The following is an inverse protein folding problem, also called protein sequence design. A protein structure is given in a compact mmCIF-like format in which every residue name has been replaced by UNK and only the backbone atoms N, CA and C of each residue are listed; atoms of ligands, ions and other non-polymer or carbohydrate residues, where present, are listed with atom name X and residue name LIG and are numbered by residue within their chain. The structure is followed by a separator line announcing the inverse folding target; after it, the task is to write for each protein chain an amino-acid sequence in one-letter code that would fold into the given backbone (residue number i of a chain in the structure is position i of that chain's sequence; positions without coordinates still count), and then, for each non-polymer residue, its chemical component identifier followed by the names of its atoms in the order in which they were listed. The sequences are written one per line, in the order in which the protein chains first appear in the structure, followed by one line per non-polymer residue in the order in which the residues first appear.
data_IF_523195173343
#
_entry.id   IF_523195173343
#
_cell.length_a   1.000
_cell.length_b   1.000
_cell.length_c   1.000
_cell.angle_alpha   90.00
_cell.angle_beta   90.00
_cell.angle_gamma   90.00
#
_symmetry.space_group_name_H-M   'P 1'
#
loop_
_entity.id
_entity.type
_entity.pdbx_description
1 polymer ?
#
# COMPACT_ATOMS: atom_id res chain seq x y z
N UNK A 1 89.69 39.95 -41.26
CA UNK A 1 88.54 40.04 -40.56
C UNK A 1 87.55 39.28 -41.00
N UNK A 2 87.48 37.96 -41.20
CA UNK A 2 87.37 36.96 -39.80
C UNK A 2 85.66 37.06 -39.61
N UNK A 3 85.06 36.03 -39.99
CA UNK A 3 83.85 35.40 -39.11
C UNK A 3 82.31 35.78 -39.28
N UNK A 4 81.15 35.82 -39.34
CA UNK A 4 80.61 33.76 -39.00
C UNK A 4 79.32 33.88 -39.86
N UNK A 5 79.02 32.68 -40.47
CA UNK A 5 77.99 31.76 -40.30
C UNK A 5 77.88 31.41 -38.80
N UNK A 6 76.28 31.22 -38.78
CA UNK A 6 76.05 30.45 -38.17
C UNK A 6 74.44 30.79 -37.87
N UNK A 7 73.12 29.72 -38.03
CA UNK A 7 72.72 28.52 -37.24
C UNK A 7 72.52 28.52 -36.06
N UNK A 8 70.95 28.09 -35.90
CA UNK A 8 70.17 27.39 -35.06
C UNK A 8 68.73 27.51 -35.07
N UNK A 9 67.90 26.36 -36.44
CA UNK A 9 67.59 25.13 -35.30
C UNK A 9 65.71 25.13 -34.97
N UNK A 10 65.55 24.14 -35.75
CA UNK A 10 63.97 23.84 -35.47
C UNK A 10 63.09 24.33 -33.94
N UNK A 11 62.17 24.44 -34.17
CA UNK A 11 61.01 23.84 -33.31
C UNK A 11 59.60 23.94 -34.27
N UNK A 12 59.40 22.71 -34.49
CA UNK A 12 58.36 21.91 -34.75
C UNK A 12 56.91 22.21 -34.11
N UNK A 13 56.00 22.27 -35.33
CA UNK A 13 54.85 21.66 -35.52
C UNK A 13 54.17 21.94 -33.68
N UNK A 14 53.03 23.01 -33.45
CA UNK A 14 51.48 22.29 -33.13
C UNK A 14 50.81 23.18 -34.11
N UNK A 15 50.00 22.85 -34.74
CA UNK A 15 48.50 23.41 -35.22
C UNK A 15 47.75 22.44 -34.46
N UNK A 16 47.66 23.28 -33.19
CA UNK A 16 46.15 22.54 -32.82
C UNK A 16 44.87 22.96 -33.74
N UNK A 17 44.79 21.90 -34.34
CA UNK A 17 43.50 21.52 -34.52
C UNK A 17 42.84 21.20 -33.18
N UNK A 18 41.83 21.91 -32.70
CA UNK A 18 41.00 22.26 -32.02
C UNK A 18 39.72 21.33 -33.05
N UNK A 19 39.94 20.00 -33.41
CA UNK A 19 38.84 19.51 -33.13
C UNK A 19 38.04 19.40 -32.12
N UNK A 20 37.27 19.93 -31.97
CA UNK A 20 35.98 20.03 -30.73
C UNK A 20 35.58 18.58 -31.45
N UNK A 21 35.92 17.43 -30.36
CA UNK A 21 35.06 16.38 -30.86
C UNK A 21 33.92 16.31 -30.11
N UNK A 22 32.66 16.26 -30.81
CA UNK A 22 31.50 16.74 -31.15
C UNK A 22 30.75 15.19 -30.97
N UNK A 23 31.20 14.84 -29.40
CA UNK A 23 30.93 13.14 -29.07
C UNK A 23 29.39 12.96 -29.76
N UNK A 24 29.18 12.49 -31.04
CA UNK A 24 28.07 11.71 -31.59
C UNK A 24 27.98 10.75 -31.07
N UNK A 25 27.16 10.97 -30.18
CA UNK A 25 26.57 9.55 -29.41
C UNK A 25 26.08 8.83 -30.68
N UNK A 26 25.92 7.24 -30.61
CA UNK A 26 25.20 7.32 -31.60
C UNK A 26 23.75 6.89 -31.05
N UNK A 27 22.62 7.43 -31.19
CA UNK A 27 21.54 7.48 -30.55
C UNK A 27 20.73 5.76 -30.80
N UNK A 28 21.37 4.88 -29.74
CA UNK A 28 20.76 4.01 -29.53
C UNK A 28 19.08 4.25 -29.90
N UNK A 29 18.49 4.21 -30.67
CA UNK A 29 16.98 3.87 -30.07
C UNK A 29 16.42 3.11 -29.47
N UNK A 30 15.52 3.26 -28.48
CA UNK A 30 14.71 2.99 -27.35
C UNK A 30 14.52 1.07 -28.05
N UNK A 31 14.49 0.00 -27.69
CA UNK A 31 13.26 -1.02 -27.84
C UNK A 31 12.16 -0.96 -27.88
N UNK A 32 11.85 -1.15 -29.07
CA UNK A 32 10.52 -1.08 -29.49
C UNK A 32 9.58 -1.96 -29.59
N UNK A 33 8.43 -2.16 -28.83
CA UNK A 33 7.85 -1.78 -27.75
C UNK A 33 8.94 -2.12 -26.55
N UNK A 34 8.85 -0.90 -25.33
CA UNK A 34 9.46 -1.24 -24.35
C UNK A 34 8.24 -0.75 -22.63
N UNK A 35 8.99 -1.83 -21.73
CA UNK A 35 7.85 -1.33 -20.63
C UNK A 35 8.43 -0.31 -20.12
N UNK A 36 7.58 0.52 -19.55
CA UNK A 36 8.13 2.62 -18.91
C UNK A 36 7.32 1.71 -17.13
N UNK A 37 7.58 2.80 -16.39
CA UNK A 37 7.01 2.74 -15.21
C UNK A 37 7.24 4.33 -14.64
N UNK A 38 6.84 5.30 -14.02
CA UNK A 38 6.60 6.18 -13.91
C UNK A 38 6.12 6.29 -12.21
N UNK A 39 6.06 7.25 -11.36
CA UNK A 39 5.73 7.65 -10.25
C UNK A 39 6.38 8.96 -10.09
N UNK A 40 5.36 9.98 -9.75
CA UNK A 40 5.33 11.34 -9.77
C UNK A 40 4.32 12.56 -9.35
N UNK A 41 4.47 13.47 -8.82
CA UNK A 41 3.64 14.29 -8.75
C UNK A 41 2.65 14.67 -10.16
N UNK A 42 1.37 14.72 -10.37
CA UNK A 42 0.67 15.23 -11.36
C UNK A 42 1.08 16.76 -11.78
N UNK A 43 1.51 17.12 -13.08
CA UNK A 43 1.55 18.19 -13.26
C UNK A 43 0.24 18.81 -14.01
N UNK A 44 -0.01 18.02 -14.68
CA UNK A 44 -1.43 18.21 -15.75
C UNK A 44 -2.05 16.57 -16.62
N UNK A 45 -3.48 16.97 -16.67
CA UNK A 45 -4.00 16.04 -16.92
C UNK A 45 -4.74 16.71 -17.77
N UNK A 46 -5.04 15.92 -19.06
CA UNK A 46 -6.66 16.68 -19.96
C UNK A 46 -7.41 15.05 -20.38
N UNK A 47 -8.53 15.80 -21.18
CA UNK A 47 -9.41 15.35 -21.23
C UNK A 47 -9.76 15.36 -23.07
N UNK A 48 -9.82 14.33 -23.58
CA UNK A 48 -10.09 14.18 -25.19
C UNK A 48 -11.11 14.24 -25.45
N UNK A 49 -12.09 14.34 -24.54
CA UNK A 49 -13.75 14.40 -24.93
C UNK A 49 -14.65 14.18 -23.76
N UNK A 50 -15.23 15.32 -23.57
CA UNK A 50 -15.53 15.51 -22.25
C UNK A 50 -17.50 14.72 -22.08
N UNK A 51 -17.95 14.77 -23.21
CA UNK A 51 -19.39 13.71 -23.46
C UNK A 51 -19.16 12.42 -23.84
N UNK A 52 -17.72 11.65 -23.73
CA UNK A 52 -17.50 10.46 -23.76
C UNK A 52 -17.17 9.80 -22.48
N UNK A 53 -18.12 9.33 -21.63
CA UNK A 53 -17.79 8.58 -20.17
C UNK A 53 -16.18 7.62 -20.06
N UNK A 54 -16.01 6.96 -21.65
CA UNK A 54 -14.99 6.24 -21.26
C UNK A 54 -13.53 6.64 -22.57
N UNK A 55 -13.53 8.02 -22.30
CA UNK A 55 -12.71 8.94 -23.01
C UNK A 55 -11.39 8.51 -22.27
N UNK A 56 -10.28 8.71 -23.38
CA UNK A 56 -9.11 9.00 -22.85
C UNK A 56 -8.39 10.23 -22.78
N UNK A 57 -7.43 10.36 -22.62
CA UNK A 57 -6.35 11.69 -22.44
C UNK A 57 -4.65 11.70 -22.06
N UNK A 58 -4.49 12.16 -21.66
CA UNK A 58 -2.73 12.72 -21.42
C UNK A 58 -2.92 12.89 -19.90
N UNK A 59 -1.95 12.22 -19.54
CA UNK A 59 -1.39 12.73 -18.05
C UNK A 59 0.13 12.79 -17.96
N UNK A 60 0.94 13.87 -17.30
CA UNK A 60 1.33 14.87 -17.25
C UNK A 60 2.39 14.42 -15.61
N UNK A 61 3.61 13.77 -16.11
CA UNK A 61 4.46 13.15 -14.77
C UNK A 61 5.79 13.46 -14.94
N UNK A 62 6.61 14.42 -14.37
CA UNK A 62 8.13 15.06 -14.55
C UNK A 62 8.37 15.33 -16.10
N UNK A 63 7.35 16.41 -16.18
CA UNK A 63 7.52 17.00 -17.71
C UNK A 63 7.68 15.69 -19.02
N UNK A 64 7.14 14.55 -18.72
CA UNK A 64 6.29 13.48 -19.44
C UNK A 64 5.04 13.26 -19.57
N UNK A 65 4.60 13.04 -20.68
CA UNK A 65 3.35 13.33 -21.09
C UNK A 65 2.89 11.79 -21.48
N UNK A 66 1.87 10.93 -20.82
CA UNK A 66 1.74 9.47 -21.10
C UNK A 66 -0.25 9.83 -21.55
N UNK A 67 0.01 9.09 -22.63
CA UNK A 67 -1.29 9.18 -23.13
C UNK A 67 -2.02 7.65 -22.00
N UNK A 68 -3.30 8.23 -22.24
CA UNK A 68 -4.21 7.61 -21.53
C UNK A 68 -5.47 7.09 -22.36
N UNK A 69 -5.65 5.64 -22.74
CA UNK A 69 -6.21 5.20 -23.77
C UNK A 69 -7.44 5.21 -23.58
N UNK A 70 -8.82 5.11 -24.40
CA UNK A 70 -10.14 5.31 -24.36
C UNK A 70 -9.96 3.98 -23.54
N UNK A 71 -11.08 3.97 -23.09
CA UNK A 71 -11.83 2.43 -21.79
C UNK A 71 -10.07 2.38 -20.79
N UNK A 72 -9.59 3.17 -20.65
CA UNK A 72 -8.61 2.63 -19.66
C UNK A 72 -9.15 3.26 -18.06
N UNK A 73 -9.22 2.39 -16.61
CA UNK A 73 -9.82 2.57 -15.66
C UNK A 73 -8.87 2.63 -14.90
N UNK A 74 -9.10 3.78 -13.71
CA UNK A 74 -7.44 4.42 -13.04
C UNK A 74 -8.04 3.78 -11.74
N UNK A 75 -7.14 3.25 -11.11
CA UNK A 75 -7.25 2.96 -9.20
C UNK A 75 -7.01 4.02 -8.39
N UNK A 76 -8.20 4.28 -7.72
CA UNK A 76 -7.68 5.02 -6.35
C UNK A 76 -7.83 4.31 -5.56
N UNK A 77 -7.71 4.75 -4.57
CA UNK A 77 -6.89 3.70 -3.27
C UNK A 77 -8.20 2.71 -2.71
N UNK A 78 -9.39 2.92 -2.61
CA UNK A 78 -10.44 2.24 -2.86
C UNK A 78 -11.13 1.39 -3.69
N UNK A 79 -11.40 2.40 -4.85
CA UNK A 79 -11.93 2.15 -6.17
C UNK A 79 -11.08 1.57 -7.12
N UNK A 80 -10.82 0.58 -7.58
CA UNK A 80 -11.07 -0.04 -8.47
C UNK A 80 -11.55 -0.02 -10.19
N UNK A 81 -11.85 0.76 -10.40
CA UNK A 81 -12.85 0.89 -12.05
C UNK A 81 -13.07 2.66 -12.06
N UNK A 82 -12.08 3.32 -12.02
CA UNK A 82 -12.79 4.65 -11.94
C UNK A 82 -12.57 5.08 -13.43
N UNK A 83 -13.46 5.32 -14.08
CA UNK A 83 -13.34 5.79 -15.64
C UNK A 83 -12.23 7.71 -15.76
N UNK A 84 -11.35 7.27 -16.94
CA UNK A 84 -10.23 8.44 -16.43
C UNK A 84 -11.16 10.02 -16.61
N UNK A 85 -12.65 9.86 -17.20
CA UNK A 85 -13.48 10.83 -17.16
C UNK A 85 -14.01 11.73 -16.28
N UNK A 86 -14.31 10.23 -15.27
CA UNK A 86 -15.03 10.96 -13.69
C UNK A 86 -13.68 11.85 -12.79
N UNK A 87 -12.41 11.89 -13.12
CA UNK A 87 -11.56 12.62 -12.77
C UNK A 87 -11.59 14.07 -13.18
N UNK A 88 -12.44 14.29 -13.59
CA UNK A 88 -12.77 15.77 -14.40
C UNK A 88 -14.25 16.04 -14.02
N UNK A 89 -14.35 17.50 -14.08
CA UNK A 89 -15.49 18.49 -14.53
C UNK A 89 -15.97 18.40 -15.85
N UNK A 90 -17.75 18.37 -16.21
CA UNK A 90 -18.33 18.80 -17.29
C UNK A 90 -17.30 19.27 -18.24
N UNK A 91 -17.17 20.58 -17.85
CA UNK A 91 -16.06 21.21 -18.96
C UNK A 91 -14.34 20.92 -19.28
N UNK A 92 -13.74 19.52 -18.65
CA UNK A 92 -12.99 19.07 -19.19
C UNK A 92 -12.00 19.70 -18.22
N UNK A 93 -11.55 20.45 -16.69
CA UNK A 93 -11.05 20.50 -16.15
C UNK A 93 -11.16 19.47 -14.98
N UNK A 94 -9.80 19.37 -14.82
CA UNK A 94 -9.08 18.40 -13.61
C UNK A 94 -10.17 18.76 -12.09
N UNK A 95 -11.12 17.43 -11.74
CA UNK A 95 -11.94 17.56 -10.31
C UNK A 95 -11.07 16.53 -9.15
N UNK A 96 -10.23 16.95 -8.61
CA UNK A 96 -9.26 16.52 -7.89
C UNK A 96 -9.60 16.99 -6.61
N UNK A 97 -9.82 16.69 -5.41
CA UNK A 97 -10.16 17.58 -4.08
C UNK A 97 -8.43 18.35 -3.82
N UNK A 98 -9.12 19.84 -3.80
CA UNK A 98 -8.17 20.69 -3.41
C UNK A 98 -6.83 20.97 -4.11
N UNK A 99 -7.28 20.25 -5.71
CA UNK A 99 -6.86 20.94 -6.67
C UNK A 99 -6.44 22.19 -7.30
N UNK A 100 -5.56 23.08 -7.94
CA UNK A 100 -4.37 22.37 -7.90
C UNK A 100 -3.36 23.00 -6.22
N UNK A 101 -3.63 23.26 -5.46
CA UNK A 101 -3.64 23.41 -4.28
C UNK A 101 -2.40 22.15 -3.42
N UNK A 102 -2.90 21.11 -3.37
CA UNK A 102 -2.46 20.21 -2.89
C UNK A 102 -1.91 18.80 -3.69
N UNK A 103 -1.04 18.44 -4.03
CA UNK A 103 -0.42 18.20 -4.74
C UNK A 103 -1.01 16.17 -5.04
N UNK A 104 -1.12 16.33 -6.32
CA UNK A 104 -1.61 14.96 -6.19
C UNK A 104 -0.91 13.83 -7.39
N UNK A 105 -0.64 12.41 -6.84
CA UNK A 105 0.50 11.93 -7.14
C UNK A 105 0.09 10.71 -8.33
N UNK A 106 0.67 10.46 -9.12
CA UNK A 106 0.30 9.15 -10.29
C UNK A 106 1.46 8.07 -10.08
N UNK A 107 0.78 6.71 -10.35
CA UNK A 107 1.86 5.57 -10.51
C UNK A 107 1.35 5.05 -11.74
N UNK A 108 2.38 4.89 -12.94
CA UNK A 108 1.56 4.55 -14.01
C UNK A 108 2.84 3.44 -14.45
N UNK A 109 2.31 2.31 -15.24
CA UNK A 109 2.59 1.32 -16.18
C UNK A 109 2.32 1.55 -17.23
N UNK A 110 3.19 1.88 -18.15
CA UNK A 110 2.93 1.72 -19.57
C UNK A 110 3.77 1.37 -20.29
N UNK A 111 3.70 1.38 -22.02
CA UNK A 111 4.80 0.86 -22.91
C UNK A 111 5.10 2.32 -23.15
N UNK A 112 6.24 2.03 -24.30
CA UNK A 112 6.82 3.15 -25.31
C UNK A 112 6.46 2.23 -26.39
N UNK A 113 6.02 2.68 -27.38
CA UNK A 113 5.56 2.40 -28.44
C UNK A 113 5.54 3.51 -29.25
N UNK A 114 6.25 3.24 -30.05
CA UNK A 114 6.23 4.35 -31.55
C UNK A 114 6.45 5.43 -31.07
N UNK A 115 7.49 5.75 -30.04
CA UNK A 115 7.88 7.42 -29.46
C UNK A 115 6.59 7.93 -28.30
N UNK A 116 5.72 7.24 -28.20
CA UNK A 116 4.63 7.67 -27.52
C UNK A 116 4.78 6.50 -25.99
N UNK A 117 4.39 7.55 -24.59
CA UNK A 117 4.33 6.53 -23.56
C UNK A 117 2.49 6.29 -23.75
N UNK A 118 2.21 4.72 -23.87
CA UNK A 118 1.09 4.68 -23.72
C UNK A 118 0.54 3.99 -22.07
N UNK A 119 -0.53 4.41 -21.47
CA UNK A 119 -0.67 3.63 -19.86
C UNK A 119 -1.49 2.80 -20.44
N UNK A 120 -1.26 1.63 -19.48
CA UNK A 120 -1.83 0.24 -19.03
C UNK A 120 -2.18 0.43 -17.79
N UNK A 121 -2.09 0.41 -16.89
CA UNK A 121 -2.42 1.04 -15.01
C UNK A 121 -2.02 2.44 -15.00
N UNK A 122 -2.95 2.99 -14.33
CA UNK A 122 -2.59 4.03 -13.59
C UNK A 122 -3.36 3.91 -12.14
N UNK A 123 -2.61 4.21 -11.34
CA UNK A 123 -2.98 4.44 -9.76
C UNK A 123 -2.92 6.04 -9.84
N UNK A 124 -4.15 6.90 -8.95
CA UNK A 124 -3.87 7.99 -8.60
C UNK A 124 -3.85 7.92 -7.12
N UNK A 125 -3.30 9.14 -6.15
CA UNK A 125 -3.24 8.60 -4.35
C UNK A 125 -3.05 10.43 -4.48
N UNK A 126 -3.26 10.76 -3.19
CA UNK A 126 -2.70 11.83 -2.93
C UNK A 126 -1.89 11.79 -1.69
N UNK A 127 -0.85 12.24 -2.03
CA UNK A 127 0.51 12.42 -1.16
C UNK A 127 0.70 10.57 -0.80
N UNK A 128 1.62 10.36 0.10
CA UNK A 128 1.05 8.83 0.51
C UNK A 128 0.52 7.93 1.02
N UNK A 129 -1.03 8.26 0.26
CA UNK A 129 -2.17 7.89 0.68
C UNK A 129 -2.92 8.34 2.11
N UNK A 130 -1.88 9.72 2.62
CA UNK A 130 -2.45 10.74 3.42
C UNK A 130 -2.51 9.66 4.77
N UNK A 131 -1.36 8.88 4.93
CA UNK A 131 -1.27 7.95 6.09
C UNK A 131 -0.71 8.73 7.72
N UNK A 132 -1.50 8.61 8.13
CA UNK A 132 -1.73 9.35 9.71
C UNK A 132 -2.06 8.33 10.97
N UNK A 133 -1.54 8.40 12.15
CA UNK A 133 -1.78 7.89 13.15
C UNK A 133 -2.02 8.88 14.78
N UNK A 134 -2.67 8.64 15.21
CA UNK A 134 -3.41 8.99 16.42
C UNK A 134 -4.47 8.56 17.35
N UNK A 135 -4.66 9.00 18.80
CA UNK A 135 -5.82 8.88 19.69
C UNK A 135 -7.21 9.69 18.95
N UNK A 136 -7.83 8.66 18.66
CA UNK A 136 -9.58 9.35 18.79
C UNK A 136 -9.73 10.25 20.19
N UNK A 137 -9.86 11.47 19.96
CA UNK A 137 -9.69 12.82 21.36
C UNK A 137 -11.28 13.10 21.73
N UNK A 138 -12.17 13.18 20.79
CA UNK A 138 -13.59 13.70 20.70
C UNK A 138 -14.38 12.83 19.60
N UNK A 139 -15.62 12.49 19.50
CA UNK A 139 -16.87 12.26 18.38
C UNK A 139 -18.05 13.07 18.57
N UNK A 140 -18.50 13.59 17.33
CA UNK A 140 -18.98 14.46 17.33
C UNK A 140 -20.19 13.39 16.46
N UNK A 141 -21.45 13.12 17.35
CA UNK A 141 -22.06 11.43 17.03
C UNK A 141 -23.38 12.43 15.92
N UNK A 142 -23.77 13.72 15.92
CA UNK A 142 -24.71 14.71 14.98
C UNK A 142 -24.14 14.74 13.58
N UNK A 143 -22.86 14.89 13.46
CA UNK A 143 -21.87 14.80 12.39
C UNK A 143 -21.36 13.53 11.84
N UNK A 144 -21.37 12.97 12.75
CA UNK A 144 -20.61 11.64 12.48
C UNK A 144 -18.93 11.50 12.14
N UNK A 145 -17.93 12.40 12.63
CA UNK A 145 -17.09 13.01 12.70
C UNK A 145 -16.49 12.92 13.69
N UNK A 146 -15.21 12.42 13.74
CA UNK A 146 -14.24 12.40 14.97
C UNK A 146 -13.04 13.02 14.59
N UNK A 147 -12.04 13.65 16.05
CA UNK A 147 -10.96 14.33 16.01
C UNK A 147 -9.64 12.99 16.57
N UNK A 148 -9.00 13.12 15.68
CA UNK A 148 -7.47 12.74 15.76
C UNK A 148 -6.60 13.66 16.46
N UNK A 149 -5.67 13.58 17.61
CA UNK A 149 -4.48 14.20 18.07
C UNK A 149 -4.98 15.76 18.27
N UNK A 150 -6.10 15.51 18.60
CA UNK A 150 -6.37 17.00 19.52
C UNK A 150 -6.15 16.66 20.92
N UNK A 151 -6.95 17.77 21.77
CA UNK A 151 -7.15 17.74 23.47
C UNK A 151 -8.51 16.98 23.38
N UNK A 152 -8.65 16.26 25.08
CA UNK A 152 -9.42 15.01 25.37
C UNK A 152 -10.90 15.84 25.34
N UNK A 153 -12.11 15.54 24.61
CA UNK A 153 -13.15 15.97 24.92
C UNK A 153 -13.63 16.72 24.34
N UNK A 154 -12.53 17.97 23.71
CA UNK A 154 -12.70 18.93 22.73
C UNK A 154 -13.06 18.89 21.43
N UNK A 155 -13.68 19.18 20.89
CA UNK A 155 -14.34 18.75 19.44
C UNK A 155 -13.86 19.62 18.48
N UNK A 156 -13.31 20.72 19.02
CA UNK A 156 -13.20 21.88 18.42
C UNK A 156 -11.49 21.68 17.39
N UNK A 157 -10.48 20.90 18.41
CA UNK A 157 -9.18 20.71 18.39
C UNK A 157 -8.68 19.55 17.25
N UNK A 158 -7.66 19.21 17.10
CA UNK A 158 -7.51 18.09 16.44
C UNK A 158 -7.55 18.22 15.26
N UNK A 159 -7.29 16.81 14.67
CA UNK A 159 -7.21 17.27 13.22
C UNK A 159 -9.21 16.11 12.64
N UNK A 160 -9.84 16.59 11.57
CA UNK A 160 -11.39 16.34 11.31
C UNK A 160 -10.99 15.05 10.33
N UNK A 161 -11.51 14.02 10.93
CA UNK A 161 -11.68 12.79 9.96
C UNK A 161 -13.40 12.48 10.08
N UNK A 162 -13.73 12.08 8.66
CA UNK A 162 -15.22 11.54 8.34
C UNK A 162 -15.14 10.23 7.69
N UNK A 163 -15.86 8.89 8.45
CA UNK A 163 -15.56 7.69 7.37
C UNK A 163 -16.45 7.98 6.10
N UNK A 164 -15.69 8.40 4.97
CA UNK A 164 -16.68 8.45 3.28
C UNK A 164 -16.80 7.31 2.81
N UNK A 165 -18.05 7.10 3.52
CA UNK A 165 -18.92 5.64 3.19
C UNK A 165 -20.40 6.10 2.87
N UNK A 166 -20.76 5.98 1.51
CA UNK A 166 -21.73 6.40 0.99
C UNK A 166 -23.14 5.63 1.09
N UNK A 167 -23.18 4.48 1.53
CA UNK A 167 -23.88 3.36 1.77
C UNK A 167 -24.11 3.79 3.43
N UNK A 168 -23.46 4.08 4.04
CA UNK A 168 -23.13 4.37 6.05
C UNK A 168 -23.17 3.08 6.29
N UNK A 169 -22.15 2.15 5.87
CA UNK A 169 -22.37 1.02 6.83
C UNK A 169 -21.36 0.86 7.98
N UNK A 170 -20.84 1.66 7.84
CA UNK A 170 -19.42 1.82 8.80
C UNK A 170 -19.81 3.00 9.92
N UNK A 171 -20.84 3.76 9.69
CA UNK A 171 -21.14 4.66 10.53
C UNK A 171 -22.47 5.85 9.81
N UNK A 172 -22.03 7.26 10.01
CA UNK A 172 -23.35 7.73 9.27
C UNK A 172 -22.89 8.02 7.83
N UNK A 173 -23.46 7.94 6.94
CA UNK A 173 -23.83 8.67 5.37
C UNK A 173 -22.87 9.91 5.23
N UNK A 174 -21.95 9.09 4.62
CA UNK A 174 -21.13 10.51 3.72
C UNK A 174 -20.59 10.15 2.42
N UNK A 175 -21.29 10.99 1.26
CA UNK A 175 -21.27 10.40 0.22
C UNK A 175 -20.43 11.79 -0.61
N UNK A 176 -20.31 13.08 -0.20
CA UNK A 176 -19.98 14.05 -1.30
C UNK A 176 -18.96 13.78 -2.06
N UNK A 177 -17.70 13.02 -1.78
CA UNK A 177 -17.03 12.53 -2.51
C UNK A 177 -16.37 11.34 -3.09
N UNK A 178 -17.45 10.96 -3.93
CA UNK A 178 -18.26 9.74 -4.04
C UNK A 178 -16.64 8.63 -5.08
N UNK A 179 -15.99 9.46 -5.43
CA UNK A 179 -13.96 8.62 -6.25
C UNK A 179 -13.19 8.20 -4.47
N UNK A 180 -13.76 8.91 -3.64
CA UNK A 180 -12.84 8.75 -2.85
C UNK A 180 -13.00 7.79 -0.99
N UNK A 181 -14.06 6.77 -1.36
CA UNK A 181 -14.75 6.60 -0.74
C UNK A 181 -13.98 5.38 -0.22
N UNK A 182 -14.71 4.91 1.69
CA UNK A 182 -13.76 3.63 2.00
C UNK A 182 -15.03 2.36 0.99
N UNK A 183 -14.49 1.39 0.87
CA UNK A 183 -14.84 -0.07 -0.18
C UNK A 183 -16.15 -0.77 1.26
N UNK A 184 -16.95 -0.20 1.19
CA UNK A 184 -18.05 -0.80 1.84
C UNK A 184 -18.55 -2.06 1.83
N UNK A 185 -18.24 -2.91 0.85
CA UNK A 185 -18.34 -4.39 0.90
C UNK A 185 -16.71 -4.89 1.34
N UNK A 186 -15.92 -4.19 1.53
CA UNK A 186 -14.55 -5.07 1.68
C UNK A 186 -14.52 -4.38 3.29
N UNK A 187 -13.73 -4.93 4.23
CA UNK A 187 -13.38 -4.20 5.62
C UNK A 187 -12.45 -3.36 5.73
N UNK A 188 -12.58 -2.07 5.15
CA UNK A 188 -11.62 -1.21 4.69
C UNK A 188 -11.54 -0.03 6.57
N UNK A 189 -12.65 -0.28 6.92
CA UNK A 189 -12.82 0.11 8.45
C UNK A 189 -12.78 -0.99 9.52
N UNK A 190 -11.19 -1.64 10.03
CA UNK A 190 -11.26 -2.74 10.86
C UNK A 190 -10.28 -2.13 12.08
N UNK A 191 -10.06 -3.28 12.84
CA UNK A 191 -8.90 -3.34 13.77
C UNK A 191 -7.61 -4.35 13.30
N UNK A 192 -6.75 -4.13 14.07
CA UNK A 192 -5.70 -4.99 13.47
C UNK A 192 -5.74 -6.49 13.50
N UNK A 193 -7.15 -6.75 14.30
CA UNK A 193 -7.44 -8.27 14.27
C UNK A 193 -7.92 -8.53 12.33
N UNK A 194 -8.44 -7.48 12.02
CA UNK A 194 -9.26 -7.57 10.74
C UNK A 194 -10.28 -7.65 11.61
N UNK A 195 -10.92 -7.65 12.27
CA UNK A 195 -12.28 -7.23 12.87
C UNK A 195 -13.04 -6.36 12.30
N UNK A 196 -14.36 -5.91 11.58
CA UNK A 196 -14.41 -4.77 11.08
C UNK A 196 -14.87 -3.70 12.29
N UNK A 197 -14.54 -2.64 12.32
CA UNK A 197 -15.06 -1.46 13.22
C UNK A 197 -16.66 -0.82 12.64
N UNK A 198 -16.44 0.19 13.56
CA UNK A 198 -18.09 1.48 12.91
C UNK A 198 -17.65 2.34 13.75
N UNK A 199 -18.19 3.67 13.21
CA UNK A 199 -18.50 4.70 14.37
C UNK A 199 -19.73 5.03 14.46
N UNK A 200 -20.39 5.02 15.58
CA UNK A 200 -21.99 5.14 15.66
C UNK A 200 -22.31 5.86 15.06
N UNK A 201 -23.61 6.02 14.73
CA UNK A 201 -24.65 6.66 14.19
C UNK A 201 -25.55 7.78 14.83
N UNK A 202 -25.44 7.23 16.12
CA UNK A 202 -26.10 8.36 17.23
C UNK A 202 -25.33 8.09 18.79
N UNK A 203 -25.16 8.90 19.26
CA UNK A 203 -24.67 8.92 20.80
C UNK A 203 -25.49 8.02 21.72
N UNK A 204 -24.42 6.88 21.47
CA UNK A 204 -24.43 5.88 22.41
C UNK A 204 -25.35 5.88 23.82
N UNK A 205 -24.81 7.20 24.65
CA UNK A 205 -25.40 7.88 25.48
C UNK A 205 -27.18 7.93 25.59
N UNK A 206 -27.51 8.34 24.39
CA UNK A 206 -28.96 8.28 23.69
C UNK A 206 -29.57 7.55 23.70
N UNK A 207 -29.30 7.57 22.29
CA UNK A 207 -29.30 5.69 21.83
C UNK A 207 -28.34 4.76 21.22
N UNK A 208 -29.08 3.47 21.12
CA UNK A 208 -28.32 2.56 20.86
C UNK A 208 -28.20 2.40 19.38
N UNK A 209 -26.90 2.34 18.31
CA UNK A 209 -26.78 1.89 17.21
C UNK A 209 -27.40 0.00 16.79
N UNK A 210 -28.30 -0.54 16.12
CA UNK A 210 -28.87 -1.41 15.85
C UNK A 210 -27.36 -2.03 14.93
N UNK A 211 -26.56 -1.49 14.24
CA UNK A 211 -25.44 -1.71 13.19
C UNK A 211 -24.63 -1.75 14.03
N UNK A 212 -24.26 -0.97 14.79
CA UNK A 212 -22.86 -0.18 15.58
C UNK A 212 -23.27 -0.30 17.49
N UNK A 213 -23.58 -1.33 18.02
CA UNK A 213 -23.88 -1.38 19.26
C UNK A 213 -22.86 -1.10 20.25
N UNK A 214 -23.06 -0.56 21.24
CA UNK A 214 -22.06 -0.07 22.22
C UNK A 214 -22.01 -1.55 23.00
N UNK A 215 -22.95 -2.63 22.97
CA UNK A 215 -22.51 -3.63 23.42
C UNK A 215 -21.91 -4.51 23.06
N UNK A 216 -21.22 -4.08 22.02
CA UNK A 216 -20.22 -4.90 20.74
C UNK A 216 -18.96 -3.93 21.47
N UNK A 217 -18.63 -3.41 22.71
CA UNK A 217 -17.32 -2.89 23.28
C UNK A 217 -17.60 -2.84 24.73
N UNK A 218 -17.51 -3.99 25.28
CA UNK A 218 -17.38 -4.03 26.34
C UNK A 218 -16.24 -3.47 27.09
N UNK A 219 -16.73 -2.91 28.53
CA UNK A 219 -15.81 -2.08 29.52
C UNK A 219 -15.58 -2.85 30.70
N UNK A 220 -14.34 -2.47 30.77
CA UNK A 220 -13.69 -2.97 32.49
C UNK A 220 -14.06 -2.64 33.68
N UNK A 221 -14.09 -3.04 34.71
CA UNK A 221 -14.99 -2.98 36.12
C UNK A 221 -14.83 -1.31 35.82
N UNK A 222 -13.79 -0.66 36.02
CA UNK A 222 -13.37 0.92 36.11
C UNK A 222 -14.13 1.86 34.53
N UNK A 223 -15.41 1.21 33.62
CA UNK A 223 -16.25 1.84 33.08
C UNK A 223 -15.22 2.25 31.79
N UNK A 224 -14.18 1.60 30.92
CA UNK A 224 -13.10 1.88 30.35
C UNK A 224 -13.50 0.78 29.47
N UNK A 225 -13.49 1.54 27.88
CA UNK A 225 -13.65 0.65 26.85
C UNK A 225 -12.37 -0.74 26.79
N UNK A 226 -12.48 -1.90 26.70
CA UNK A 226 -11.39 -2.65 26.53
C UNK A 226 -11.06 -3.14 25.55
N UNK A 227 -9.35 -2.88 25.15
CA UNK A 227 -8.44 -2.48 23.73
C UNK A 227 -8.60 -4.04 23.37
N UNK A 228 -8.87 -5.12 23.88
CA UNK A 228 -9.09 -6.32 23.59
C UNK A 228 -10.21 -7.58 24.01
N UNK A 229 -10.68 -8.24 23.31
CA UNK A 229 -11.09 -9.42 23.99
C UNK A 229 -11.92 -10.25 22.92
N UNK A 230 -12.60 -11.24 23.32
CA UNK A 230 -12.94 -12.73 22.53
C UNK A 230 -14.33 -12.81 22.41
N UNK A 231 -15.05 -12.85 21.65
CA UNK A 231 -16.21 -13.10 21.41
C UNK A 231 -16.96 -14.90 21.77
N UNK A 232 -17.88 -14.73 22.47
CA UNK A 232 -18.87 -15.98 22.47
C UNK A 232 -18.88 -16.34 21.45
N UNK A 233 -18.92 -17.89 21.00
CA UNK A 233 -19.47 -18.28 19.95
C UNK A 233 -21.25 -18.03 19.83
N UNK A 234 -21.85 -17.89 18.45
CA UNK A 234 -23.23 -17.92 18.55
C UNK A 234 -24.13 -19.32 18.62
N UNK A 235 -24.99 -19.23 19.53
CA UNK A 235 -26.00 -18.23 19.71
C UNK A 235 -25.26 -17.43 20.79
N UNK A 236 -25.15 -16.45 20.83
CA UNK A 236 -24.99 -15.12 21.92
C UNK A 236 -26.01 -14.87 22.43
N UNK A 237 -26.15 -14.85 23.75
CA UNK A 237 -27.55 -14.14 24.84
C UNK A 237 -27.54 -12.67 24.36
N UNK A 238 -28.68 -12.27 24.69
CA UNK A 238 -29.50 -10.82 24.67
C UNK A 238 -28.04 -10.11 26.00
N UNK A 239 -27.49 -8.86 25.20
CA UNK A 239 -26.71 -8.12 26.02
C UNK A 239 -25.16 -8.32 26.66
N UNK A 240 -24.88 -9.31 25.37
CA UNK A 240 -23.80 -9.76 25.26
C UNK A 240 -23.22 -9.52 23.35
N UNK A 241 -22.00 -9.17 23.90
CA UNK A 241 -20.98 -8.62 22.31
C UNK A 241 -21.50 -9.83 21.38
N UNK A 242 -21.98 -9.65 20.31
CA UNK A 242 -22.64 -10.40 18.96
C UNK A 242 -21.37 -10.23 18.05
N UNK A 243 -20.85 -11.42 17.51
CA UNK A 243 -19.53 -11.47 16.60
C UNK A 243 -19.92 -11.02 14.86
N UNK A 244 -21.26 -10.86 14.76
CA UNK A 244 -21.77 -10.24 13.68
C UNK A 244 -22.49 -9.24 13.89
N UNK A 245 -22.34 -8.41 14.47
CA UNK A 245 -22.24 -6.64 14.68
C UNK A 245 -20.85 -6.35 14.70
N UNK A 246 -20.66 -4.71 14.08
CA UNK A 246 -19.65 -4.07 14.16
C UNK A 246 -19.12 -3.80 15.25
N UNK A 247 -17.81 -3.66 15.60
CA UNK A 247 -17.49 -2.71 16.85
C UNK A 247 -17.38 -1.63 16.87
N UNK A 248 -17.89 -0.61 18.19
CA UNK A 248 -17.63 0.69 17.91
C UNK A 248 -16.29 1.28 18.27
N UNK A 249 -15.86 2.08 17.82
CA UNK A 249 -14.78 3.31 17.89
C UNK A 249 -15.13 4.17 19.09
N UNK A 250 -14.32 4.34 19.97
CA UNK A 250 -14.39 5.08 21.25
C UNK A 250 -13.43 6.49 21.32
N UNK A 251 -13.60 6.95 22.09
CA UNK A 251 -12.91 8.58 22.12
C UNK A 251 -11.89 7.56 23.16
N UNK A 252 -10.18 7.84 23.22
CA UNK A 252 -9.36 7.13 23.36
C UNK A 252 -8.47 6.06 22.53
N UNK A 253 -9.25 5.58 21.65
CA UNK A 253 -8.82 4.47 20.76
C UNK A 253 -7.66 5.08 20.23
N UNK A 254 -6.57 4.29 19.94
CA UNK A 254 -5.45 4.47 18.96
C UNK A 254 -5.88 3.77 17.32
N UNK A 255 -5.66 4.91 16.74
CA UNK A 255 -5.98 4.35 14.97
C UNK A 255 -5.07 4.98 14.67
N UNK A 256 -4.85 3.89 13.62
CA UNK A 256 -4.19 4.49 12.11
C UNK A 256 -4.97 5.20 10.59
N UNK A 257 -4.98 5.99 9.90
CA UNK A 257 -5.94 6.31 9.18
C UNK A 257 -5.52 6.49 7.95
N UNK A 258 -5.90 6.56 6.51
CA UNK A 258 -5.68 6.96 5.15
C UNK A 258 -6.94 7.31 4.62
N UNK A 259 -6.65 8.64 4.28
CA UNK A 259 -7.65 9.05 3.29
C UNK A 259 -7.49 10.39 2.38
N UNK A 260 -8.19 11.15 1.89
CA UNK A 260 -8.38 12.39 0.97
C UNK A 260 -8.20 13.72 1.88
N UNK A 261 -7.74 14.88 1.96
CA UNK A 261 -7.83 15.58 2.20
C UNK A 261 -8.75 16.61 1.46
N UNK A 262 -10.21 16.78 2.05
CA UNK A 262 -11.43 17.84 1.29
C UNK A 262 -11.59 18.62 2.39
N UNK A 263 -12.42 19.62 1.82
CA UNK A 263 -13.12 20.66 2.44
C UNK A 263 -14.89 20.61 2.49
N UNK A 264 -15.51 20.86 3.43
CA UNK A 264 -16.82 20.95 3.68
C UNK A 264 -16.87 22.51 4.22
N UNK A 265 -17.98 22.70 4.56
CA UNK A 265 -18.37 24.04 5.11
C UNK A 265 -17.47 24.70 6.81
N UNK A 266 -16.97 23.29 7.45
CA UNK A 266 -16.34 24.13 8.52
C UNK A 266 -15.16 23.90 8.16
N UNK A 267 -14.53 23.68 6.72
CA UNK A 267 -13.08 23.95 6.51
C UNK A 267 -12.51 22.40 6.02
N UNK A 268 -11.25 22.27 6.70
CA UNK A 268 -10.55 20.70 5.88
C UNK A 268 -10.79 19.81 6.48
N UNK A 269 -10.67 18.69 6.40
CA UNK A 269 -11.34 17.57 7.09
C UNK A 269 -10.39 16.35 6.32
N UNK A 270 -10.12 15.26 6.93
CA UNK A 270 -9.71 13.95 5.99
C UNK A 270 -10.83 12.83 5.50
N UNK A 271 -11.16 12.83 4.65
CA UNK A 271 -11.95 11.63 3.68
C UNK A 271 -11.62 10.31 3.85
N UNK A 272 -11.81 10.17 5.39
CA UNK A 272 -10.77 8.53 5.05
C UNK A 272 -11.68 7.31 4.64
N UNK A 273 -10.89 6.74 3.65
CA UNK A 273 -10.70 5.38 2.74
C UNK A 273 -11.08 4.11 3.98
N UNK A 274 -9.65 4.11 4.77
CA UNK A 274 -9.37 3.22 5.37
C UNK A 274 -8.74 3.51 6.57
N UNK A 275 -9.05 2.39 7.90
CA UNK A 275 -8.82 2.62 9.37
C UNK A 275 -8.42 1.58 10.04
N UNK A 276 -7.12 1.36 10.33
CA UNK A 276 -7.01 0.68 11.56
C UNK A 276 -7.01 0.64 13.03
N UNK A 277 -7.92 -0.04 13.58
CA UNK A 277 -7.83 0.96 15.19
C UNK A 277 -7.06 -0.06 15.94
N UNK A 278 -6.25 0.02 17.12
CA UNK A 278 -5.24 -0.86 17.63
C UNK A 278 -6.08 -1.91 18.49
N UNK A 279 -6.82 -2.32 18.20
CA UNK A 279 -7.55 -3.30 19.10
C UNK A 279 -7.36 -4.48 18.96
N UNK A 280 -7.66 -5.51 20.08
CA UNK A 280 -7.11 -6.94 20.16
C UNK A 280 -8.47 -7.74 19.52
N UNK A 281 -9.28 -7.89 18.81
CA UNK A 281 -10.78 -8.35 18.80
C UNK A 281 -10.62 -9.87 18.35
N UNK A 282 -11.11 -10.70 18.86
CA UNK A 282 -11.19 -12.08 18.60
C UNK A 282 -12.99 -12.93 18.51
N UNK A 283 -12.58 -13.79 17.34
CA UNK A 283 -13.79 -14.48 17.30
C UNK A 283 -13.93 -16.11 17.81
N UNK A 284 -12.11 -16.22 18.34
CA UNK A 284 -12.45 -17.76 19.05
C UNK A 284 -11.00 -17.75 19.74
N UNK A 285 -10.86 -18.33 20.98
CA UNK A 285 -9.75 -18.23 21.86
C UNK A 285 -8.61 -18.68 21.23
N UNK A 286 -7.68 -17.92 20.87
CA UNK A 286 -6.12 -18.96 21.25
C UNK A 286 -5.75 -19.52 19.31
N UNK A 287 -6.30 -19.08 18.16
CA UNK A 287 -6.32 -19.16 17.30
C UNK A 287 -5.72 -18.09 16.18
N UNK A 288 -4.77 -17.98 15.77
CA UNK A 288 -4.54 -17.04 14.91
C UNK A 288 -5.20 -16.84 13.36
N UNK A 289 -5.69 -16.06 13.15
CA UNK A 289 -6.28 -15.21 11.54
C UNK A 289 -6.78 -16.28 10.56
N UNK A 290 -7.96 -15.03 10.58
CA UNK A 290 -8.57 -15.62 8.78
C UNK A 290 -9.08 -14.01 8.68
N UNK A 291 -8.09 -13.79 7.63
CA UNK A 291 -8.42 -12.73 7.11
C UNK A 291 -7.16 -12.66 5.68
N UNK A 292 -6.99 -12.79 4.57
CA UNK A 292 -6.04 -13.13 3.80
C UNK A 292 -5.99 -11.61 2.63
N UNK A 293 -6.66 -10.39 3.66
CA UNK A 293 -6.60 -8.91 3.03
C UNK A 293 -4.91 -8.48 2.58
N UNK A 294 -4.27 -9.00 1.32
CA UNK A 294 -3.18 -8.39 0.67
C UNK A 294 -3.65 -6.71 1.05
N UNK A 295 -2.99 -6.32 1.89
CA UNK A 295 -2.83 -4.37 1.75
C UNK A 295 -1.73 -4.81 0.45
N UNK A 296 -2.26 -3.90 -0.40
CA UNK A 296 -1.22 -3.85 -1.66
C UNK A 296 0.17 -2.98 -0.86
N UNK A 297 0.74 -3.76 -0.69
CA UNK A 297 2.53 -3.25 -0.35
C UNK A 297 2.95 -2.08 -1.01
N UNK A 298 2.24 -0.99 -1.17
CA UNK A 298 2.49 0.10 -1.99
C UNK A 298 4.14 0.78 -1.61
N UNK A 299 4.88 0.17 -0.59
CA UNK A 299 6.19 0.97 0.28
C UNK A 299 7.35 -0.71 0.61
N UNK A 300 6.76 -1.38 0.52
CA UNK A 300 8.07 -2.11 0.17
C UNK A 300 9.37 -1.96 -1.19
N UNK A 301 9.78 -1.09 -0.41
CA UNK A 301 11.57 -1.85 -1.56
C UNK A 301 11.66 -2.89 -1.14
N UNK A 302 12.08 -3.27 -2.23
CA UNK A 302 12.77 -4.48 -2.50
C UNK A 302 14.51 -5.06 -1.37
N UNK A 303 14.44 -4.24 -0.95
CA UNK A 303 15.70 -4.30 0.38
C UNK A 303 14.90 -5.21 1.20
N UNK A 304 14.09 -4.49 2.11
CA UNK A 304 13.56 -4.55 3.62
C UNK A 304 12.80 -5.84 3.52
N UNK A 305 12.33 -6.72 2.48
CA UNK A 305 12.03 -8.32 2.17
C UNK A 305 12.75 -9.09 2.88
N UNK A 306 14.12 -8.79 2.48
CA UNK A 306 15.28 -10.12 2.69
C UNK A 306 15.47 -9.78 4.34
N UNK A 307 15.19 -8.02 4.89
CA UNK A 307 15.41 -8.15 6.49
C UNK A 307 14.58 -8.83 6.71
N UNK A 308 13.09 -8.85 6.61
CA UNK A 308 12.19 -9.43 7.45
C UNK A 308 12.17 -10.89 7.14
N UNK A 309 12.38 -11.65 6.14
CA UNK A 309 12.69 -13.00 6.14
C UNK A 309 13.67 -13.45 6.73
N UNK A 310 14.99 -12.54 6.92
CA UNK A 310 16.13 -13.15 7.69
C UNK A 310 16.23 -12.99 9.22
N UNK A 311 14.97 -11.80 9.70
CA UNK A 311 14.59 -12.34 11.39
C UNK A 311 13.91 -13.17 11.62
N UNK A 312 13.01 -13.75 10.85
CA UNK A 312 12.35 -15.14 10.85
C UNK A 312 12.86 -16.55 11.29
N UNK A 313 14.24 -16.26 11.22
CA UNK A 313 14.79 -17.82 11.28
C UNK A 313 16.17 -17.48 11.87
N UNK A 314 16.22 -16.63 13.16
CA UNK A 314 17.42 -16.53 14.33
C UNK A 314 16.32 -15.93 15.65
N UNK A 315 15.83 -17.03 16.45
CA UNK A 315 15.68 -17.03 17.83
C UNK A 315 16.81 -18.34 17.99
N UNK A 316 18.18 -18.16 18.15
CA UNK A 316 19.10 -18.95 19.08
C UNK A 316 20.56 -17.85 19.18
N UNK A 317 20.32 -17.41 20.81
CA UNK A 317 21.39 -16.86 21.14
C UNK A 317 22.02 -15.35 21.27
N UNK A 318 21.74 -14.75 22.17
CA UNK A 318 22.31 -13.34 22.51
C UNK A 318 23.52 -13.36 22.50
N UNK A 319 24.69 -12.69 21.92
CA UNK A 319 25.81 -12.63 22.59
C UNK A 319 26.32 -11.05 21.81
N UNK A 320 26.75 -10.25 22.34
CA UNK A 320 27.10 -8.68 22.17
C UNK A 320 28.60 -8.73 22.26
N UNK A 321 28.83 -8.01 21.11
CA UNK A 321 30.23 -6.80 20.70
C UNK A 321 31.55 -8.14 20.80
N UNK A 322 32.08 -8.16 19.74
CA UNK A 322 33.64 -7.30 19.57
C UNK A 322 34.04 -7.56 18.00
N UNK A 323 33.81 -7.05 16.54
CA UNK A 323 34.87 -7.20 16.05
C UNK A 323 36.15 -6.79 16.26
N UNK A 324 37.15 -6.96 15.77
CA UNK A 324 38.71 -6.15 16.09
C UNK A 324 39.11 -6.53 14.73
N UNK A 325 39.26 -5.64 13.77
CA UNK A 325 40.06 -5.70 12.24
C UNK A 325 40.98 -6.48 13.07
N UNK A 326 41.39 -7.70 12.19
CA UNK A 326 42.61 -8.32 11.72
C UNK A 326 42.85 -8.67 10.42
N UNK A 327 43.71 -8.12 9.14
CA UNK A 327 44.05 -8.86 8.16
C UNK A 327 44.67 -10.18 7.30
N UNK A 328 43.67 -11.04 6.64
CA UNK A 328 44.65 -11.41 6.18
C UNK A 328 44.13 -12.50 4.40
N UNK A 329 44.36 -12.05 3.64
CA UNK A 329 44.20 -12.76 2.43
C UNK A 329 43.18 -13.59 1.87
N UNK A 330 42.64 -13.40 0.41
CA UNK A 330 42.43 -14.17 -0.30
C UNK A 330 42.98 -15.13 -1.03
N UNK A 331 42.72 -16.67 -1.50
CA UNK A 331 43.13 -17.18 -1.91
C UNK A 331 41.41 -17.74 -3.10
N UNK A 332 41.76 -17.07 -4.62
CA UNK A 332 41.08 -17.25 -5.18
C UNK A 332 41.55 -18.75 -6.29
N UNK A 333 40.27 -19.74 -6.07
CA UNK A 333 40.68 -20.85 -7.37
C UNK A 333 39.81 -21.15 -8.27
N UNK A 334 39.57 -20.66 -9.27
CA UNK A 334 38.97 -20.75 -10.69
C UNK A 334 39.39 -22.18 -11.23
N UNK A 335 38.57 -23.08 -11.24
CA UNK A 335 38.15 -23.75 -12.71
C UNK A 335 36.87 -24.07 -13.39
N UNK A 336 37.36 -24.12 -14.40
CA UNK A 336 35.93 -24.17 -15.18
C UNK A 336 36.32 -25.59 -16.16
N UNK A 337 34.86 -26.25 -16.60
CA UNK A 337 34.47 -26.20 -17.80
C UNK A 337 33.30 -26.93 -18.40
N UNK A 338 32.82 -26.38 -19.38
CA UNK A 338 31.34 -26.18 -19.98
C UNK A 338 30.87 -27.82 -21.07
N UNK A 339 29.67 -27.88 -20.74
CA UNK A 339 28.53 -27.76 -21.73
C UNK A 339 29.12 -29.61 -22.40
N UNK A 340 27.83 -30.39 -22.76
CA UNK A 340 26.92 -29.92 -23.42
C UNK A 340 25.89 -31.64 -23.73
N UNK A 341 24.61 -31.36 -23.67
CA UNK A 341 23.08 -32.08 -24.64
C UNK A 341 23.23 -33.52 -24.76
N UNK A 342 22.36 -33.74 -24.55
CA UNK A 342 21.02 -34.29 -25.30
C UNK A 342 20.97 -36.03 -25.10
N UNK A 343 19.49 -36.51 -24.83
CA UNK A 343 18.94 -38.07 -25.86
C UNK A 343 18.62 -39.01 -24.75
N UNK A 344 17.60 -39.11 -24.28
CA UNK A 344 16.21 -40.41 -24.02
C UNK A 344 16.87 -41.60 -24.06
N UNK A 345 16.16 -42.65 -24.02
CA UNK A 345 15.11 -42.87 -22.69
C UNK A 345 14.90 -44.59 -22.08
N UNK A 346 14.17 -44.90 -21.55
CA UNK A 346 13.46 -46.13 -21.04
C UNK A 346 14.17 -46.88 -19.76
N UNK A 347 13.27 -48.09 -18.80
CA UNK A 347 12.37 -48.45 -18.97
C UNK A 347 12.38 -49.30 -17.11
N UNK A 348 11.26 -49.46 -16.53
CA UNK A 348 11.13 -50.25 -15.78
C UNK A 348 12.62 -51.51 -15.18
N UNK A 349 12.28 -51.69 -13.70
CA UNK A 349 12.62 -53.22 -12.93
C UNK A 349 11.66 -52.99 -11.53
N UNK A 350 10.49 -54.21 -11.31
CA UNK A 350 10.18 -54.41 -10.13
C UNK A 350 10.84 -55.20 -9.77
N UNK A 351 11.33 -55.66 -8.48
CA UNK A 351 11.82 -57.05 -8.09
C UNK A 351 11.12 -56.78 -6.74
N UNK A 352 10.44 -57.75 -6.37
CA UNK A 352 10.03 -58.04 -5.05
C UNK A 352 10.76 -59.18 -4.02
N UNK A 353 11.55 -59.26 -3.04
CA UNK A 353 11.09 -60.37 -1.89
C UNK A 353 10.92 -59.90 -0.76
N UNK A 354 10.38 -61.02 0.04
CA UNK A 354 10.83 -61.52 1.63
C UNK A 354 10.44 -60.54 2.84
N UNK A 355 9.34 -61.12 3.25
CA UNK A 355 9.02 -61.00 4.69
C UNK A 355 9.63 -62.43 5.76
N UNK A 356 9.37 -62.92 6.66
CA UNK A 356 9.02 -63.67 7.41
C UNK A 356 7.88 -63.05 8.76
N UNK A 357 7.31 -64.32 9.29
CA UNK A 357 6.25 -63.94 10.20
C UNK A 357 6.52 -64.53 11.85
N UNK A 358 5.40 -63.71 12.53
CA UNK A 358 5.50 -63.82 13.57
C UNK A 358 5.47 -65.03 14.59
N UNK A 359 5.68 -65.20 16.18
CA UNK A 359 4.21 -65.24 16.83
C UNK A 359 4.21 -64.82 18.18
N UNK A 360 3.02 -64.23 19.34
CA UNK A 360 2.67 -64.42 20.77
C UNK A 360 1.85 -63.51 20.92
N UNK A 361 0.98 -63.56 21.63
CA UNK A 361 0.27 -62.66 22.44
C UNK A 361 0.03 -62.86 24.31
N UNK A 362 -0.40 -63.06 25.52
CA UNK A 362 -1.86 -62.01 25.63
C UNK A 362 -1.62 -60.88 26.30
N UNK A 363 -3.09 -60.13 25.75
CA UNK A 363 -3.78 -59.48 26.76
C UNK A 363 -4.00 -59.64 27.82
N UNK A 364 -4.61 -58.13 28.49
CA UNK A 364 -5.48 -58.06 29.65
C UNK A 364 -6.11 -56.32 30.04
N UNK A 365 -7.92 -56.71 30.34
CA UNK A 365 -8.24 -55.31 30.24
C UNK A 365 -8.90 -55.08 31.31
N UNK A 366 -10.03 -54.51 31.73
CA UNK A 366 -10.75 -53.98 33.72
C UNK A 366 -9.67 -53.83 34.35
N UNK A 367 -11.00 -52.78 35.32
CA UNK A 367 -11.68 -52.21 35.09
C UNK A 367 -12.25 -50.76 34.84
#
# INVERSE_FOLDING_TARGET
MMRTVNLSFALLSVLNFFTGYTFSQVTSIPYDPSPYAAVGYITGATLDNSSDILSGGTLSINNLDIIIPRNLLVNTPSLTAVAWSELFNEDGTIDLPLWPEISWEAQVFANYIGGQYIAGIVYILQEIANLNEGFITAIDYEKGEFRVGGDFGDPTTGVRVVINDPVGRFGKVHGDWPLWTADTDNPSIQASTGFPLCLPRADPAVADDPLCPDTNRPVDTSGKPLSGFTFAAPPVPAGQPDPNLFVPLKVGDFIIYSGTIVEDTNGRLIAAYSIEGNLGIYTTPGTMWVFPGKFPSILMFPSAQRIFESKRNKRVSTEILLVKYKKQELKVTLRTKLRRYRYLPLTWIHVLEKRPNVPGVPLFHAL
#
